data_IF_242121940736
#
_entry.id   IF_242121940736
#
_cell.length_a   1.000
_cell.length_b   1.000
_cell.length_c   1.000
_cell.angle_alpha   90.00
_cell.angle_beta   90.00
_cell.angle_gamma   90.00
#
_symmetry.space_group_name_H-M   'P 1'
#
loop_
_entity.id
_entity.type
_entity.pdbx_description
1 polymer ?
#
# COMPACT_ATOMS: atom_id res chain seq x y z
N UNK A 1 -2.90 18.84 21.97
CA UNK A 1 -3.03 17.61 21.08
C UNK A 1 -1.43 17.72 20.41
N UNK A 2 -0.22 16.95 20.14
CA UNK A 2 0.97 16.85 19.93
C UNK A 2 0.36 17.16 18.07
N UNK A 3 0.98 18.41 17.92
CA UNK A 3 1.70 18.62 16.01
C UNK A 3 1.92 17.13 15.38
N UNK A 4 2.40 16.08 15.87
CA UNK A 4 2.37 14.68 15.64
C UNK A 4 1.23 13.91 14.81
N UNK A 5 0.42 14.07 16.32
CA UNK A 5 -0.80 13.41 15.84
C UNK A 5 -1.79 13.74 14.99
N UNK A 6 -1.67 15.03 14.67
CA UNK A 6 -2.28 15.54 13.58
C UNK A 6 -1.80 15.06 12.39
N UNK A 7 -0.16 15.09 11.97
CA UNK A 7 -0.01 14.76 10.66
C UNK A 7 0.12 13.77 10.62
N UNK A 8 -0.08 12.31 11.91
CA UNK A 8 -0.48 10.61 11.90
C UNK A 8 -1.78 11.13 11.00
N UNK A 9 -2.87 11.66 11.53
CA UNK A 9 -4.29 11.99 10.93
C UNK A 9 -4.41 12.23 9.58
N UNK A 10 -3.71 13.17 9.30
CA UNK A 10 -3.75 13.58 7.66
C UNK A 10 -3.20 12.75 6.69
N UNK A 11 -1.53 12.04 7.38
CA UNK A 11 -1.17 10.32 6.77
C UNK A 11 -2.37 9.56 6.30
N UNK A 12 -3.18 9.22 7.65
CA UNK A 12 -4.21 8.15 7.27
C UNK A 12 -5.45 8.46 6.49
N UNK A 13 -5.57 9.55 6.61
CA UNK A 13 -6.94 10.23 5.37
C UNK A 13 -6.48 9.89 4.40
N UNK A 14 -5.36 10.71 3.65
CA UNK A 14 -4.59 10.33 2.71
C UNK A 14 -4.63 8.84 2.01
N UNK A 15 -3.97 7.85 2.85
CA UNK A 15 -4.11 6.89 2.16
C UNK A 15 -5.53 6.18 2.62
N UNK A 16 -6.36 6.64 3.07
CA UNK A 16 -7.82 5.75 3.02
C UNK A 16 -8.42 6.38 1.36
N UNK A 17 -7.99 7.68 1.01
CA UNK A 17 -8.52 8.39 -0.20
C UNK A 17 -7.81 7.73 -0.99
N UNK A 18 -6.81 7.69 -1.32
CA UNK A 18 -5.79 6.80 -2.25
C UNK A 18 -6.92 5.50 -2.42
N UNK A 19 -6.58 4.90 -1.25
CA UNK A 19 -7.31 3.81 -1.25
C UNK A 19 -8.53 3.72 -2.56
N UNK A 20 -9.74 4.34 -1.46
CA UNK A 20 -10.78 4.61 -2.03
C UNK A 20 -10.59 4.79 -3.39
N UNK A 21 -10.09 5.63 -4.02
CA UNK A 21 -9.74 5.93 -5.66
C UNK A 21 -9.61 4.63 -6.71
N UNK A 22 -8.32 4.04 -5.85
CA UNK A 22 -8.31 2.70 -6.45
C UNK A 22 -9.11 1.60 -6.77
N UNK A 23 -9.51 1.80 -5.56
CA UNK A 23 -11.25 0.74 -5.25
C UNK A 23 -12.43 0.91 -6.37
N UNK A 24 -12.39 2.17 -6.35
CA UNK A 24 -13.38 2.83 -6.98
C UNK A 24 -12.78 2.62 -8.84
N UNK A 25 -11.60 3.24 -8.99
CA UNK A 25 -11.12 2.81 -10.53
C UNK A 25 -11.47 1.39 -10.89
N UNK A 26 -11.13 0.51 -9.97
CA UNK A 26 -11.13 -0.72 -10.75
C UNK A 26 -12.11 -2.11 -10.04
N UNK A 27 -13.15 -1.10 -9.96
CA UNK A 27 -14.60 -1.54 -9.81
C UNK A 27 -15.06 -1.31 -11.54
N UNK A 28 -14.68 -0.42 -12.55
CA UNK A 28 -14.91 -0.71 -13.53
C UNK A 28 -14.58 -1.50 -14.68
N UNK A 29 -13.50 -2.00 -14.35
CA UNK A 29 -12.48 -3.51 -14.87
C UNK A 29 -13.31 -4.29 -14.64
N UNK A 30 -14.10 -5.42 -15.07
CA UNK A 30 -14.94 -6.88 -15.20
C UNK A 30 -13.71 -8.09 -14.99
N UNK A 31 -14.13 -8.71 -14.58
CA UNK A 31 -12.90 -10.30 -14.66
C UNK A 31 -12.17 -10.51 -14.58
N UNK A 32 -11.15 -10.97 -15.29
CA UNK A 32 -9.63 -11.17 -14.79
C UNK A 32 -8.79 -10.27 -14.96
N UNK A 33 -8.65 -9.25 -15.77
CA UNK A 33 -8.22 -7.93 -15.82
C UNK A 33 -8.74 -7.10 -14.41
N UNK A 34 -9.64 -7.25 -14.25
CA UNK A 34 -10.08 -6.29 -12.52
C UNK A 34 -9.70 -6.81 -11.56
N UNK A 35 -9.57 -8.25 -11.41
CA UNK A 35 -9.03 -8.67 -10.62
C UNK A 35 -7.66 -9.20 -10.14
N UNK A 36 -7.07 -8.99 -11.28
CA UNK A 36 -5.57 -8.50 -11.11
C UNK A 36 -5.03 -6.89 -10.94
N UNK A 37 -5.45 -6.25 -11.68
CA UNK A 37 -5.98 -4.73 -11.14
C UNK A 37 -5.75 -4.52 -9.64
N UNK A 38 -6.83 -5.24 -8.91
CA UNK A 38 -6.85 -5.06 -7.87
C UNK A 38 -5.77 -5.89 -6.67
N UNK A 39 -5.59 -6.71 -7.44
CA UNK A 39 -4.23 -7.48 -6.73
C UNK A 39 -3.53 -6.71 -6.29
N UNK A 40 -2.92 -5.65 -8.04
CA UNK A 40 -1.65 -4.63 -8.06
C UNK A 40 -1.84 -3.26 -7.29
N UNK A 41 -3.43 -3.09 -6.88
CA UNK A 41 -3.33 -1.75 -6.12
C UNK A 41 -3.45 -2.02 -4.94
N UNK A 42 -4.00 -3.25 -4.11
CA UNK A 42 -3.54 -3.26 -2.83
C UNK A 42 -1.93 -4.30 -2.61
N UNK A 43 -1.00 -4.63 -3.44
CA UNK A 43 0.05 -4.78 -3.52
C UNK A 43 1.11 -3.33 -3.63
N UNK A 44 0.55 -2.61 -4.35
CA UNK A 44 0.99 -1.13 -4.08
C UNK A 44 0.95 -0.39 -3.14
N UNK A 45 -0.27 -0.79 -2.05
CA UNK A 45 -0.88 0.17 -0.93
C UNK A 45 -0.19 -0.67 -0.23
N UNK A 46 0.61 -1.56 0.75
CA UNK A 46 1.12 -2.36 1.70
C UNK A 46 2.63 -1.64 1.16
N UNK A 47 3.33 -1.63 0.24
CA UNK A 47 4.84 -1.04 -0.45
C UNK A 47 4.72 0.30 0.01
N UNK A 48 3.38 1.40 -0.55
CA UNK A 48 3.67 3.00 -0.33
C UNK A 48 3.61 2.89 1.16
N UNK A 49 2.62 2.38 1.98
CA UNK A 49 2.46 2.61 3.31
C UNK A 49 4.16 2.31 4.18
N UNK A 50 4.75 1.09 3.56
CA UNK A 50 6.42 0.67 4.00
C UNK A 50 6.95 2.00 3.77
N UNK A 51 7.16 2.57 2.46
CA UNK A 51 8.01 3.62 2.15
C UNK A 51 7.60 4.37 2.84
N UNK A 52 6.20 5.32 3.13
CA UNK A 52 5.73 6.10 4.11
C UNK A 52 6.26 6.23 5.20
N UNK A 53 6.38 4.99 6.40
CA UNK A 53 6.86 5.18 7.46
C UNK A 53 8.74 4.83 7.58
N UNK A 54 9.01 4.79 6.71
CA UNK A 54 10.63 4.65 6.31
C UNK A 54 10.88 6.51 5.81
N UNK A 55 10.27 7.05 4.95
CA UNK A 55 10.30 8.44 4.75
C UNK A 55 10.00 8.76 6.53
N UNK A 56 9.07 8.52 6.69
CA UNK A 56 8.67 9.62 8.13
C UNK A 56 9.69 9.36 9.32
N UNK A 57 10.26 8.32 9.49
CA UNK A 57 11.38 8.05 10.14
C UNK A 57 12.97 8.52 10.09
N UNK A 58 12.83 9.36 8.60
CA UNK A 58 14.32 9.78 8.84
C UNK A 58 13.99 10.92 9.12
N UNK A 59 12.72 11.66 8.86
CA UNK A 59 12.34 12.80 8.95
C UNK A 59 11.80 13.13 10.45
N UNK A 60 12.37 11.82 11.56
CA UNK A 60 12.60 12.42 12.83
C UNK A 60 10.65 12.64 13.22
N UNK A 61 9.89 12.35 12.33
CA UNK A 61 8.50 12.46 12.73
C UNK A 61 7.87 10.80 13.28
N UNK A 62 8.58 9.79 13.32
CA UNK A 62 8.45 8.77 14.17
C UNK A 62 9.59 8.21 14.99
N UNK A 63 8.93 7.51 16.37
CA UNK A 63 10.10 7.05 17.44
C UNK A 63 10.44 5.52 16.13
N UNK A 64 11.71 5.65 16.40
CA UNK A 64 12.55 4.28 15.92
C UNK A 64 12.07 3.30 16.90
N UNK A 65 11.07 2.29 16.85
CA UNK A 65 11.15 0.86 17.52
C UNK A 65 11.94 0.04 17.02
N UNK A 66 12.06 -1.10 17.70
CA UNK A 66 13.00 -2.29 16.93
C UNK A 66 11.90 -3.12 16.26
N UNK A 67 10.74 -3.20 16.21
CA UNK A 67 9.76 -4.17 15.68
C UNK A 67 9.23 -3.38 14.04
N UNK A 68 9.99 -2.01 14.25
CA UNK A 68 9.82 -0.93 13.28
C UNK A 68 10.13 -1.31 12.01
N UNK A 69 11.30 -1.86 11.79
CA UNK A 69 12.22 -2.54 10.46
C UNK A 69 11.10 -4.01 9.87
N UNK A 70 10.97 -5.07 11.36
CA UNK A 70 10.32 -6.03 11.07
C UNK A 70 8.84 -5.38 10.33
N UNK A 71 8.22 -4.59 10.56
CA UNK A 71 6.42 -4.52 10.52
C UNK A 71 7.25 -3.76 8.66
N UNK A 72 8.14 -2.96 8.65
CA UNK A 72 8.58 -2.75 7.07
C UNK A 72 8.30 -3.59 6.17
N UNK A 73 9.35 -4.41 6.47
CA UNK A 73 9.48 -5.75 5.88
C UNK A 73 8.42 -6.78 5.47
N UNK A 74 7.42 -6.73 6.29
CA UNK A 74 6.40 -7.79 6.06
C UNK A 74 5.12 -7.02 5.37
N UNK A 75 5.35 -5.98 5.50
CA UNK A 75 4.27 -5.18 4.84
C UNK A 75 5.02 -5.23 3.27
N UNK A 76 6.73 -4.95 2.86
CA UNK A 76 6.82 -4.98 1.97
C UNK A 76 6.52 -6.19 0.69
N UNK A 77 6.52 -7.67 1.63
CA UNK A 77 6.41 -8.52 1.10
C UNK A 77 5.20 -9.39 1.18
N UNK A 78 4.12 -8.43 1.69
CA UNK A 78 2.81 -8.62 1.66
C UNK A 78 2.48 -8.26 0.45
N UNK A 79 3.16 -6.82 0.29
CA UNK A 79 2.75 -5.96 -1.19
C UNK A 79 3.45 -6.54 -2.03
N UNK A 80 4.69 -6.81 -2.18
CA UNK A 80 5.12 -8.00 -3.61
C UNK A 80 4.22 -9.59 -3.26
N UNK A 81 3.97 -9.86 -2.54
CA UNK A 81 3.21 -11.00 -3.10
C UNK A 81 1.76 -10.93 -3.90
N UNK A 82 0.91 -9.59 -3.44
CA UNK A 82 0.08 -9.43 -4.13
C UNK A 82 0.43 -8.73 -5.63
N UNK A 83 1.28 -7.88 -5.59
CA UNK A 83 1.55 -7.77 -7.02
C UNK A 83 1.97 -8.91 -7.75
N UNK A 84 2.69 -9.68 -7.29
CA UNK A 84 2.77 -11.43 -7.74
C UNK A 84 1.95 -12.04 -8.15
N UNK A 85 0.64 -11.98 -7.53
CA UNK A 85 -0.71 -12.22 -8.00
C UNK A 85 -1.14 -11.52 -8.95
N UNK A 86 -1.28 -10.36 -8.65
CA UNK A 86 -1.89 -9.30 -9.82
C UNK A 86 -1.32 -8.95 -11.52
N UNK A 87 0.30 -9.55 -11.63
CA UNK A 87 0.86 -9.57 -12.47
C UNK A 87 0.83 -11.03 -13.02
N UNK A 88 0.75 -12.20 -12.57
CA UNK A 88 0.57 -13.38 -12.61
C UNK A 88 -1.01 -14.00 -13.27
N UNK A 89 -1.92 -12.86 -12.90
CA UNK A 89 -3.26 -12.58 -13.39
C UNK A 89 -3.70 -11.94 -14.75
N UNK A 90 -2.65 -10.79 -14.39
CA UNK A 90 -2.49 -9.99 -15.89
C UNK A 90 -1.80 -11.27 -17.46
N UNK A 91 -0.77 -12.00 -16.84
CA UNK A 91 -0.12 -12.75 -17.62
C UNK A 91 -0.87 -13.70 -17.90
N UNK A 92 -1.77 -14.13 -17.33
CA UNK A 92 -2.72 -15.31 -18.02
C UNK A 92 -3.97 -15.06 -18.77
N UNK A 93 -4.02 -13.73 -19.08
CA UNK A 93 -5.20 -13.07 -20.05
C UNK A 93 -4.11 -13.05 -21.25
N UNK A 94 -3.03 -12.22 -21.07
CA UNK A 94 -1.54 -12.23 -22.53
C UNK A 94 -1.57 -12.76 -23.24
N UNK A 95 -2.31 -14.42 -22.92
CA UNK A 95 -1.82 -15.58 -23.54
C UNK A 95 -2.84 -16.29 -24.17
#
# INVERSE_FOLDING_TARGET
MSLNLVIQGFIAVILVGIFYNVWVSTRVYGGIIGRAVRFLGIGMLFITIAVIEKILLNFALLQATPNLSLAQDVLTLLGLFFLAMGFSKLASVAK
#
